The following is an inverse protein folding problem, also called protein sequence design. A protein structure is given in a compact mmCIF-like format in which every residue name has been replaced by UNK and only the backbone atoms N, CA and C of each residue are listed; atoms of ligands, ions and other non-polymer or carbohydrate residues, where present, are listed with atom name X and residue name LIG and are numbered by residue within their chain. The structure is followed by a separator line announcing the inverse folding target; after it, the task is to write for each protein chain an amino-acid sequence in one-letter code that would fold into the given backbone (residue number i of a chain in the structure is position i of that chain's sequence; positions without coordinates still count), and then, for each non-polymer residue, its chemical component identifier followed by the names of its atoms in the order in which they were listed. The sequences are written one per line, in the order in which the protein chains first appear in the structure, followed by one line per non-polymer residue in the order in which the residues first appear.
data_IF_930856697029
#
_entry.id   IF_930856697029
#
_cell.length_a   1.000
_cell.length_b   1.000
_cell.length_c   1.000
_cell.angle_alpha   90.00
_cell.angle_beta   90.00
_cell.angle_gamma   90.00
#
_symmetry.space_group_name_H-M   'P 1'
#
loop_
_entity.id
_entity.type
_entity.pdbx_description
1 polymer ?
#
# COMPACT_ATOMS: atom_id res chain seq x y z
N UNK A 1 8.05 6.35 -4.65
CA UNK A 1 8.01 7.59 -3.81
C UNK A 1 9.23 8.55 -3.86
N UNK A 2 8.57 10.24 -4.41
CA UNK A 2 9.61 10.86 -4.58
C UNK A 2 9.46 11.35 -6.26
N UNK A 3 9.93 12.35 -6.92
CA UNK A 3 9.81 12.99 -7.74
C UNK A 3 10.63 12.67 -8.95
N UNK A 4 10.64 11.26 -9.32
CA UNK A 4 11.44 10.45 -10.25
C UNK A 4 13.29 10.35 -9.79
N UNK A 5 13.83 10.85 -8.95
CA UNK A 5 14.44 10.10 -8.49
C UNK A 5 14.81 8.93 -7.62
N UNK A 6 16.12 7.80 -8.12
CA UNK A 6 16.09 6.45 -7.18
C UNK A 6 16.45 6.86 -5.83
N UNK A 7 16.02 6.20 -4.65
CA UNK A 7 16.17 6.04 -3.23
C UNK A 7 14.82 7.06 -2.15
N UNK A 8 15.02 6.96 -0.89
CA UNK A 8 13.99 7.37 -0.07
C UNK A 8 14.15 9.05 -0.39
N UNK A 9 13.16 9.78 -0.44
CA UNK A 9 13.02 11.66 -0.21
C UNK A 9 12.24 11.50 0.80
N UNK A 10 12.75 12.33 1.58
CA UNK A 10 12.78 12.46 3.21
C UNK A 10 11.66 13.55 3.37
N UNK A 11 11.53 14.38 2.09
CA UNK A 11 10.25 15.24 2.26
C UNK A 11 8.65 14.76 1.92
N UNK A 12 9.12 13.57 0.71
CA UNK A 12 7.78 12.43 0.72
C UNK A 12 7.69 11.34 1.70
N UNK A 13 8.23 11.22 2.22
CA UNK A 13 8.32 10.57 3.57
C UNK A 13 7.33 11.30 4.56
N UNK A 14 7.85 12.30 5.01
CA UNK A 14 7.68 13.51 5.98
C UNK A 14 6.18 13.94 5.59
N UNK A 15 5.82 13.90 4.18
CA UNK A 15 4.41 14.39 4.07
C UNK A 15 3.20 13.13 3.88
N UNK A 16 4.21 11.92 3.90
CA UNK A 16 3.18 10.58 3.57
C UNK A 16 2.97 10.46 5.40
N UNK A 17 3.73 10.81 6.35
CA UNK A 17 4.21 10.16 7.64
C UNK A 17 2.65 11.41 8.02
N UNK A 18 2.61 12.72 8.13
CA UNK A 18 1.49 13.44 8.43
C UNK A 18 0.12 13.19 7.80
N UNK A 19 -0.07 12.41 6.56
CA UNK A 19 -1.37 11.95 6.31
C UNK A 19 -1.78 10.69 7.07
N UNK A 20 -0.73 9.94 8.03
CA UNK A 20 -1.11 9.10 8.02
C UNK A 20 -1.47 9.52 9.80
N UNK A 21 -0.56 10.30 10.11
CA UNK A 21 -1.27 11.00 11.85
C UNK A 21 -2.00 11.81 11.32
N UNK A 22 -2.76 12.24 10.54
CA UNK A 22 -4.20 12.79 10.63
C UNK A 22 -5.25 11.59 10.92
N UNK A 23 -4.81 11.07 10.40
CA UNK A 23 -6.00 9.35 9.90
C UNK A 23 -6.00 8.62 11.10
N UNK A 24 -4.60 8.42 11.78
CA UNK A 24 -4.73 8.35 13.07
C UNK A 24 -5.35 8.82 14.06
N UNK A 25 -4.92 10.30 14.16
CA UNK A 25 -5.75 11.52 15.42
C UNK A 25 -7.50 11.18 15.05
N UNK A 26 -7.72 11.03 13.95
CA UNK A 26 -9.48 11.19 13.07
C UNK A 26 -10.15 9.62 14.05
N UNK A 27 -9.03 8.97 14.18
CA UNK A 27 -9.66 7.59 15.26
C UNK A 27 -9.26 6.66 14.63
N UNK A 28 -8.73 6.33 13.21
CA UNK A 28 -8.62 5.47 12.38
C UNK A 28 -7.41 4.28 12.97
N UNK A 29 -7.58 2.89 13.04
CA UNK A 29 -6.61 2.04 13.12
C UNK A 29 -6.34 1.74 11.82
N UNK A 30 -4.53 1.68 11.58
CA UNK A 30 -4.08 2.15 10.48
C UNK A 30 -3.04 0.95 10.62
N UNK A 31 -3.27 0.55 9.19
CA UNK A 31 -1.56 -0.98 8.78
C UNK A 31 -1.20 -0.34 7.38
N UNK A 32 -0.03 -0.33 7.21
CA UNK A 32 0.12 0.30 6.05
C UNK A 32 1.36 -0.89 5.50
N UNK A 33 1.46 -0.65 3.94
CA UNK A 33 1.91 -1.33 3.96
C UNK A 33 3.21 -0.61 2.43
N UNK A 34 4.20 -1.05 2.41
CA UNK A 34 4.71 0.03 1.60
C UNK A 34 5.50 -0.55 0.80
N UNK A 35 5.94 -0.47 -0.82
CA UNK A 35 6.35 -0.66 -1.56
C UNK A 35 7.89 -0.57 -1.58
N UNK A 36 8.64 -0.91 -2.61
CA UNK A 36 10.25 -0.99 -2.32
C UNK A 36 10.88 -0.05 -4.14
N UNK A 37 9.84 -0.11 -4.77
CA UNK A 37 10.08 0.48 -6.34
C UNK A 37 10.66 1.60 -6.91
N UNK A 38 11.14 2.76 -5.52
CA UNK A 38 11.96 3.72 -5.90
C UNK A 38 13.10 3.56 -5.31
N UNK A 39 13.76 2.44 -4.73
CA UNK A 39 15.07 1.95 -4.18
C UNK A 39 14.92 0.80 -5.29
N UNK A 40 14.60 -0.05 -5.73
CA UNK A 40 14.49 -1.70 -6.42
C UNK A 40 13.81 -2.38 -7.14
N UNK A 41 13.30 -2.52 -8.82
CA UNK A 41 12.07 -2.92 -8.96
C UNK A 41 13.05 -4.30 -9.68
N UNK A 42 12.20 -5.34 -8.61
CA UNK A 42 12.90 -6.94 -9.15
C UNK A 42 12.23 -6.64 -10.59
N UNK A 43 11.02 -6.71 -11.28
CA UNK A 43 10.70 -7.12 -12.58
C UNK A 43 11.73 -6.16 -13.77
N UNK A 44 11.90 -5.03 -13.54
CA UNK A 44 12.93 -4.09 -13.99
C UNK A 44 14.50 -4.68 -14.39
N UNK A 45 15.05 -5.54 -13.01
CA UNK A 45 16.05 -6.15 -12.74
C UNK A 45 15.84 -7.25 -13.62
N UNK A 46 14.83 -8.47 -13.09
CA UNK A 46 14.69 -9.23 -14.17
C UNK A 46 14.56 -9.55 -15.77
N UNK A 47 13.98 -8.41 -16.27
CA UNK A 47 14.54 -8.02 -17.78
C UNK A 47 15.67 -7.65 -18.29
N UNK A 48 16.99 -7.39 -16.96
CA UNK A 48 18.11 -7.27 -17.31
C UNK A 48 19.42 -7.82 -17.24
N UNK A 49 18.37 -9.52 -16.82
CA UNK A 49 19.23 -10.77 -16.56
C UNK A 49 19.50 -10.85 -15.09
N UNK A 50 18.86 -10.69 -14.21
CA UNK A 50 19.04 -10.84 -12.62
C UNK A 50 18.24 -12.03 -12.90
N UNK A 51 18.17 -12.78 -12.09
CA UNK A 51 17.58 -13.99 -11.46
C UNK A 51 16.39 -13.40 -10.68
N UNK A 52 14.78 -14.14 -11.37
CA UNK A 52 13.76 -13.31 -11.01
C UNK A 52 13.55 -13.42 -9.23
N UNK A 53 13.76 -14.72 -8.76
CA UNK A 53 13.47 -15.07 -7.77
C UNK A 53 14.43 -13.74 -6.31
N UNK A 54 15.88 -13.90 -7.20
CA UNK A 54 16.85 -12.94 -6.25
C UNK A 54 16.46 -11.40 -6.23
N UNK A 55 16.02 -10.99 -7.54
CA UNK A 55 15.29 -9.74 -7.70
C UNK A 55 14.43 -9.67 -6.90
N UNK A 56 12.90 -10.21 -6.81
CA UNK A 56 12.11 -9.92 -6.09
C UNK A 56 12.88 -10.18 -4.26
N UNK A 57 14.09 -10.70 -3.97
CA UNK A 57 13.98 -10.71 -2.49
C UNK A 57 14.65 -9.22 -2.37
N UNK A 58 15.93 -8.41 -3.36
CA UNK A 58 16.07 -7.55 -3.17
C UNK A 58 14.76 -6.29 -3.14
N UNK A 59 13.97 -6.75 -4.29
CA UNK A 59 12.51 -5.66 -3.77
C UNK A 59 12.32 -5.31 -2.61
N UNK A 60 11.94 -7.05 -1.57
CA UNK A 60 11.42 -7.22 -0.73
C UNK A 60 12.55 -6.25 0.31
N UNK A 61 13.36 -6.70 0.50
CA UNK A 61 14.42 -5.53 1.37
C UNK A 61 14.54 -4.20 1.18
N UNK A 62 14.16 -3.52 0.17
CA UNK A 62 13.78 -2.38 -0.65
C UNK A 62 12.49 -1.87 0.53
N UNK A 63 11.70 -2.80 0.50
CA UNK A 63 10.21 -2.40 1.66
C UNK A 63 10.44 -2.14 2.55
N UNK A 64 11.71 -3.13 3.36
CA UNK A 64 12.21 -2.48 4.63
C UNK A 64 12.84 -1.34 4.85
N UNK A 65 13.99 -0.83 3.89
CA UNK A 65 13.96 0.04 4.34
C UNK A 65 13.13 1.51 4.14
N UNK A 66 12.25 1.48 3.28
CA UNK A 66 11.17 2.13 3.15
C UNK A 66 10.36 2.43 4.37
N UNK A 67 9.92 1.21 4.95
CA UNK A 67 8.95 0.63 6.29
C UNK A 67 9.70 1.32 7.48
N UNK A 68 11.03 1.12 7.77
CA UNK A 68 12.03 1.89 8.69
C UNK A 68 12.27 3.79 8.37
N UNK A 69 11.81 4.25 7.34
CA UNK A 69 11.88 5.93 6.99
C UNK A 69 10.62 5.76 7.46
N UNK A 70 9.98 5.35 7.20
CA UNK A 70 8.09 5.60 7.50
C UNK A 70 8.10 5.95 9.04
N UNK A 71 8.20 4.54 9.61
CA UNK A 71 8.25 4.44 10.84
C UNK A 71 9.07 5.49 11.91
N UNK A 72 10.28 6.02 11.26
CA UNK A 72 10.90 6.83 11.95
C UNK A 72 10.77 8.56 11.99
N UNK A 73 9.58 8.83 10.35
CA UNK A 73 9.22 10.23 10.77
C UNK A 73 7.81 10.18 11.74
N UNK A 74 7.35 9.05 11.64
CA UNK A 74 6.18 8.62 12.44
C UNK A 74 6.01 8.98 13.92
N UNK A 75 7.71 8.33 13.94
CA UNK A 75 7.83 8.16 15.72
C UNK A 75 8.30 9.77 16.11
N UNK A 76 8.75 10.52 15.37
CA UNK A 76 9.48 11.83 15.13
C UNK A 76 8.03 12.92 15.33
N UNK A 77 6.77 12.33 14.89
CA UNK A 77 5.64 13.15 15.12
C UNK A 77 4.70 12.19 16.13
N UNK A 78 5.02 12.00 16.52
CA UNK A 78 4.80 11.15 17.99
C UNK A 78 3.53 9.97 18.13
N UNK A 79 3.99 9.05 16.65
CA UNK A 79 2.88 8.56 16.19
C UNK A 79 3.53 6.80 16.94
N UNK A 80 3.41 6.03 17.55
CA UNK A 80 3.91 4.87 18.27
C UNK A 80 3.49 3.76 16.80
N UNK A 81 4.73 3.50 16.33
CA UNK A 81 4.45 2.70 15.04
C UNK A 81 5.42 1.40 15.45
N UNK A 82 5.10 0.16 14.79
CA UNK A 82 5.82 -0.92 14.85
C UNK A 82 6.02 -1.69 13.37
N UNK A 83 7.44 -1.99 12.79
CA UNK A 83 7.21 -2.37 11.29
C UNK A 83 7.79 -4.09 12.10
N UNK A 84 6.64 -4.65 11.19
CA UNK A 84 7.06 -6.35 11.01
C UNK A 84 7.11 -6.65 9.72
N UNK A 85 8.15 -7.25 9.54
CA UNK A 85 8.61 -7.98 8.33
C UNK A 85 8.59 -9.35 8.01
N UNK A 86 7.80 -9.80 6.58
CA UNK A 86 7.68 -11.13 6.70
C UNK A 86 8.66 -11.95 6.31
N UNK A 87 9.97 -11.03 6.23
CA UNK A 87 11.68 -12.04 5.96
C UNK A 87 11.56 -11.92 7.20
N UNK A 88 12.03 -12.97 8.45
CA UNK A 88 12.78 -12.46 9.84
C UNK A 88 13.86 -12.20 9.74
N UNK A 89 13.95 -10.25 10.40
CA UNK A 89 15.61 -9.89 10.74
C UNK A 89 15.87 -9.22 12.29
N UNK A 90 15.30 -10.05 12.93
CA UNK A 90 15.15 -9.57 14.20
C UNK A 90 16.14 -8.96 14.99
N UNK A 91 17.20 -8.04 14.31
CA UNK A 91 17.97 -7.27 14.44
C UNK A 91 17.79 -5.63 14.45
N UNK A 92 16.48 -5.29 13.15
CA UNK A 92 16.30 -4.82 12.57
C UNK A 92 14.50 -3.82 12.68
N UNK A 93 14.07 -5.10 12.52
CA UNK A 93 12.50 -5.52 13.12
C UNK A 93 11.97 -6.25 13.69
N UNK A 94 10.63 -6.71 13.90
CA UNK A 94 10.11 -7.52 14.39
C UNK A 94 9.62 -8.55 13.51
N UNK A 95 9.68 -9.97 13.67
CA UNK A 95 9.16 -10.70 12.55
C UNK A 95 7.41 -10.91 12.65
N UNK A 96 6.91 -11.09 11.52
CA UNK A 96 5.48 -10.59 11.33
C UNK A 96 5.33 -11.99 12.07
N UNK A 97 4.29 -12.03 12.87
CA UNK A 97 3.38 -12.74 13.47
C UNK A 97 1.48 -12.42 13.90
N UNK A 98 1.05 -12.96 13.15
CA UNK A 98 -0.55 -11.79 12.88
C UNK A 98 -1.22 -11.65 14.45
N UNK A 99 -0.96 -12.52 15.37
CA UNK A 99 -1.45 -12.26 16.76
C UNK A 99 -0.32 -10.90 17.31
N UNK A 100 0.94 -10.25 17.43
CA UNK A 100 1.31 -9.50 17.40
C UNK A 100 1.38 -8.16 16.92
N UNK A 101 0.48 -8.24 15.68
CA UNK A 101 0.22 -7.18 14.81
C UNK A 101 -1.16 -6.98 15.37
N UNK A 102 -1.90 -7.74 15.67
CA UNK A 102 -3.20 -7.40 16.09
C UNK A 102 -3.11 -6.58 17.65
N UNK A 103 -2.31 -7.24 18.34
CA UNK A 103 -1.83 -6.93 19.95
C UNK A 103 -0.82 -5.51 19.73
N UNK A 104 -0.72 -4.91 18.48
CA UNK A 104 0.23 -3.38 18.18
C UNK A 104 -1.08 -2.62 17.88
N UNK A 105 -1.58 -2.65 17.31
CA UNK A 105 -3.61 -2.36 17.06
C UNK A 105 -3.95 -2.32 18.19
N UNK A 106 -4.45 -3.03 18.98
CA UNK A 106 -5.58 -3.11 20.55
C UNK A 106 -4.46 -1.97 21.17
N UNK A 107 -3.26 -1.50 21.30
CA UNK A 107 -2.56 -0.49 21.80
C UNK A 107 -2.15 0.69 21.16
N UNK A 108 -3.12 0.71 19.85
CA UNK A 108 -3.35 2.36 19.94
C UNK A 108 -2.15 2.42 18.70
N UNK A 109 -1.14 1.35 18.19
CA UNK A 109 -0.02 1.51 17.46
C UNK A 109 -0.25 1.73 16.13
N UNK A 110 0.86 2.57 15.02
CA UNK A 110 0.24 1.80 13.99
C UNK A 110 1.57 0.65 13.38
N UNK A 111 0.46 -0.29 12.17
CA UNK A 111 1.19 -1.16 11.97
C UNK A 111 1.98 -0.91 10.63
N UNK A 112 3.27 -0.96 10.21
CA UNK A 112 3.86 -1.09 9.08
C UNK A 112 4.58 -2.78 8.55
N UNK A 113 3.65 -3.31 7.51
CA UNK A 113 4.30 -4.30 6.91
C UNK A 113 5.24 -3.99 5.62
N UNK A 114 6.33 -4.83 6.49
CA UNK A 114 7.67 -5.07 5.61
C UNK A 114 7.83 -6.45 4.50
N UNK A 115 8.61 -6.67 3.54
CA UNK A 115 9.01 -7.63 3.09
C UNK A 115 7.75 -8.32 1.95
N UNK A 116 6.95 -7.47 1.93
CA UNK A 116 6.19 -7.88 1.24
C UNK A 116 4.84 -9.33 1.85
N UNK A 117 5.03 -10.28 0.90
CA UNK A 117 4.68 -11.95 1.46
C UNK A 117 5.77 -12.27 2.26
N UNK A 118 6.95 -11.83 1.96
CA UNK A 118 7.93 -13.09 1.91
C UNK A 118 8.31 -13.80 1.00
N UNK A 119 7.38 -13.79 -0.14
CA UNK A 119 7.81 -14.68 -1.44
C UNK A 119 8.25 -13.87 -2.41
N UNK A 120 8.97 -14.98 -3.14
CA UNK A 120 9.18 -14.24 -4.49
C UNK A 120 7.51 -14.33 -5.30
N UNK A 121 7.78 -13.54 -6.89
CA UNK A 121 6.40 -13.84 -7.92
C UNK A 121 5.43 -12.88 -7.17
N UNK A 122 5.11 -12.35 -6.29
CA UNK A 122 3.92 -11.58 -5.70
C UNK A 122 4.34 -9.79 -5.70
N UNK A 123 3.67 -9.43 -5.52
CA UNK A 123 3.65 -7.72 -5.66
C UNK A 123 3.54 -7.51 -4.41
N UNK A 124 3.62 -6.09 -4.15
CA UNK A 124 3.20 -5.00 -3.22
C UNK A 124 1.62 -5.35 -2.95
N UNK A 125 1.04 -4.92 -3.94
CA UNK A 125 -0.47 -5.35 -3.84
C UNK A 125 -1.17 -6.47 -3.50
N UNK A 126 -0.70 -7.90 -3.86
CA UNK A 126 -0.67 -9.17 -3.52
C UNK A 126 -1.01 -8.87 -1.71
N UNK A 127 0.87 -8.37 -1.62
CA UNK A 127 0.81 -8.18 0.18
C UNK A 127 -0.27 -7.77 0.95
N UNK A 128 -0.28 -6.32 0.19
CA UNK A 128 -1.65 -5.98 0.93
C UNK A 128 -3.07 -5.94 1.08
N UNK A 129 -3.44 -6.85 0.08
CA UNK A 129 -4.66 -7.36 0.20
C UNK A 129 -4.46 -8.83 1.49
N UNK A 130 -3.22 -9.72 1.14
CA UNK A 130 -3.43 -10.53 2.20
C UNK A 130 -3.09 -9.96 3.99
N UNK A 131 -2.27 -8.90 3.77
CA UNK A 131 -2.58 -8.38 5.21
C UNK A 131 -3.98 -7.71 5.88
N UNK A 132 -4.76 -6.93 5.04
CA UNK A 132 -5.75 -6.51 5.37
C UNK A 132 -6.93 -7.75 5.30
N UNK A 133 -6.96 -9.28 4.33
CA UNK A 133 -7.55 -9.81 5.21
C UNK A 133 -7.26 -10.65 6.66
N UNK A 134 -6.02 -10.77 6.71
CA UNK A 134 -5.15 -11.62 7.54
C UNK A 134 -5.93 -10.19 9.38
N UNK A 135 -5.45 -9.02 9.41
CA UNK A 135 -5.91 -7.80 10.15
C UNK A 135 -7.46 -7.59 10.27
N UNK A 136 -8.18 -8.82 9.73
CA UNK A 136 -9.73 -8.15 9.01
C UNK A 136 -10.33 -6.70 9.17
N UNK A 137 -9.19 -6.05 8.15
CA UNK A 137 -9.61 -4.63 7.53
C UNK A 137 -10.94 -4.62 6.92
N UNK A 138 -11.42 -3.28 7.40
CA UNK A 138 -12.67 -2.80 6.76
C UNK A 138 -12.26 -2.62 5.20
N UNK A 139 -11.26 -2.28 4.97
CA UNK A 139 -11.06 -1.43 3.72
C UNK A 139 -9.21 -1.51 3.29
N UNK A 140 -9.41 -1.81 2.14
CA UNK A 140 -7.93 -1.31 1.83
C UNK A 140 -7.70 -0.37 1.10
N UNK A 141 -7.15 0.41 1.05
CA UNK A 141 -6.92 2.29 0.41
C UNK A 141 -5.67 2.15 -0.35
N UNK A 142 -5.68 2.29 -1.36
CA UNK A 142 -4.45 2.31 -2.36
C UNK A 142 -4.18 3.85 -2.92
N UNK A 143 -3.58 4.22 -2.26
CA UNK A 143 -2.38 5.52 -2.92
C UNK A 143 -1.93 5.91 -3.82
N UNK A 144 -2.24 6.64 -4.86
CA UNK A 144 -1.72 6.22 -5.96
C UNK A 144 -1.35 7.86 -6.40
N UNK A 145 -0.66 7.81 -7.65
CA UNK A 145 -0.50 9.23 -8.28
C UNK A 145 -1.57 9.67 -9.02
N UNK A 146 -2.80 8.83 -9.01
CA UNK A 146 -3.69 9.55 -10.12
C UNK A 146 -5.13 9.27 -8.81
N UNK A 147 -6.17 9.95 -9.56
CA UNK A 147 -7.64 10.25 -8.21
C UNK A 147 -8.33 9.21 -8.20
N UNK A 148 -7.79 8.09 -9.18
CA UNK A 148 -8.93 7.02 -9.31
C UNK A 148 -8.20 6.01 -10.33
N UNK A 149 -9.58 5.21 -10.62
CA UNK A 149 -9.56 4.20 -11.89
C UNK A 149 -10.32 4.45 -12.81
N UNK A 150 -9.45 4.52 -14.45
CA UNK A 150 -9.90 5.22 -15.18
C UNK A 150 -10.30 3.99 -16.69
N UNK A 151 -10.98 4.27 -17.47
CA UNK A 151 -11.39 3.36 -18.65
C UNK A 151 -9.79 3.15 -19.34
N UNK A 152 -8.91 4.28 -19.18
CA UNK A 152 -7.77 4.22 -20.37
C UNK A 152 -6.65 5.22 -19.28
N UNK A 153 -5.31 5.21 -19.81
CA UNK A 153 -4.24 5.88 -18.70
C UNK A 153 -4.73 7.40 -19.42
N UNK A 154 -4.85 8.35 -18.18
CA UNK A 154 -5.89 9.38 -18.27
C UNK A 154 -4.43 10.28 -18.46
N UNK A 155 -2.56 9.95 -18.42
CA UNK A 155 -1.71 10.60 -19.04
C UNK A 155 -1.52 10.21 -20.41
N UNK A 156 -1.87 9.54 -21.42
CA UNK A 156 -2.02 9.07 -22.60
C UNK A 156 -3.03 9.62 -23.54
N UNK A 157 -4.47 9.36 -22.79
CA UNK A 157 -5.74 9.59 -23.97
C UNK A 157 -6.82 11.18 -22.88
N UNK A 158 -6.77 11.95 -23.57
CA UNK A 158 -7.74 13.09 -22.38
C UNK A 158 -8.86 12.75 -22.15
N UNK A 159 -9.54 12.34 -23.02
CA UNK A 159 -10.62 11.48 -23.29
C UNK A 159 -11.27 10.41 -21.53
N UNK A 160 -10.02 10.35 -21.19
CA UNK A 160 -9.86 8.84 -19.84
C UNK A 160 -10.83 9.36 -19.02
N UNK A 161 -11.76 8.79 -18.80
CA UNK A 161 -13.09 9.11 -17.60
C UNK A 161 -12.92 7.86 -16.80
N UNK A 162 -12.75 8.70 -15.22
CA UNK A 162 -12.90 7.78 -13.93
C UNK A 162 -14.30 7.41 -13.68
N UNK A 163 -14.19 6.02 -13.14
CA UNK A 163 -15.13 5.31 -12.34
C UNK A 163 -15.14 5.86 -10.91
N UNK A 164 -16.44 6.44 -10.35
CA UNK A 164 -16.42 6.37 -9.26
C UNK A 164 -17.06 5.20 -8.42
N UNK A 165 -17.07 4.12 -8.94
CA UNK A 165 -17.40 2.70 -8.59
C UNK A 165 -17.63 1.76 -9.59
N UNK A 166 -17.12 0.86 -9.12
CA UNK A 166 -16.50 -0.76 -10.44
C UNK A 166 -17.15 -1.73 -9.16
N UNK A 167 -17.42 -2.93 -9.68
CA UNK A 167 -17.26 -4.17 -9.23
C UNK A 167 -16.41 -5.08 -9.39
N UNK A 168 -15.98 -5.83 -8.25
CA UNK A 168 -14.36 -6.64 -8.70
C UNK A 168 -14.51 -7.51 -10.24
N UNK A 169 -15.46 -7.78 -10.39
CA UNK A 169 -15.63 -8.70 -11.64
C UNK A 169 -15.50 -7.90 -13.25
N UNK A 170 -16.16 -6.50 -12.84
CA UNK A 170 -15.57 -5.60 -13.85
C UNK A 170 -14.19 -5.32 -14.09
N UNK A 171 -13.73 -5.20 -12.67
CA UNK A 171 -12.17 -4.80 -12.65
C UNK A 171 -11.38 -6.30 -13.44
N UNK A 172 -11.56 -7.17 -12.86
CA UNK A 172 -10.85 -8.60 -13.70
C UNK A 172 -11.00 -8.57 -15.37
N UNK A 173 -12.71 -8.74 -15.70
CA UNK A 173 -12.98 -8.88 -17.18
C UNK A 173 -12.59 -7.77 -17.55
N UNK A 174 -12.71 -6.37 -17.15
CA UNK A 174 -12.09 -5.52 -18.38
C UNK A 174 -10.82 -5.02 -18.21
N UNK A 175 -9.89 -5.97 -17.39
CA UNK A 175 -8.13 -6.11 -17.28
C UNK A 175 -7.97 -4.27 -16.81
N UNK A 176 -8.50 -3.73 -15.77
CA UNK A 176 -8.34 -2.44 -15.59
C UNK A 176 -7.28 -2.37 -14.16
N UNK A 177 -6.67 -1.26 -14.81
CA UNK A 177 -5.19 -1.46 -13.74
C UNK A 177 -5.39 -0.56 -12.22
N UNK A 178 -6.09 -1.50 -12.03
CA UNK A 178 -5.98 -1.20 -10.11
C UNK A 178 -5.01 -1.67 -9.25
N UNK A 179 -4.95 -2.97 -9.54
CA UNK A 179 -4.13 -3.95 -8.45
C UNK A 179 -3.56 -5.05 -9.60
N UNK A 180 -2.67 -5.90 -9.22
CA UNK A 180 -2.47 -6.93 -9.88
C UNK A 180 -3.63 -8.04 -8.87
N UNK A 181 -4.08 -8.98 -10.17
CA UNK A 181 -5.32 -9.70 -10.56
C UNK A 181 -5.29 -10.57 -8.79
N UNK A 182 -4.33 -11.17 -8.34
CA UNK A 182 -3.95 -11.81 -7.32
C UNK A 182 -4.98 -11.10 -6.06
N UNK A 183 -4.22 -9.63 -6.03
CA UNK A 183 -4.50 -9.30 -5.19
C UNK A 183 -6.17 -8.94 -5.17
N UNK A 184 -6.55 -8.32 -6.39
CA UNK A 184 -8.43 -8.09 -6.36
C UNK A 184 -8.74 -9.45 -6.44
N UNK A 185 -8.69 -10.55 -6.52
CA UNK A 185 -9.39 -11.93 -6.60
C UNK A 185 -9.59 -11.96 -4.63
N UNK A 186 -8.21 -11.73 -4.11
CA UNK A 186 -8.34 -12.17 -3.08
C UNK A 186 -9.29 -10.79 -2.10
N UNK A 187 -9.14 -9.35 -2.58
CA UNK A 187 -10.11 -8.73 -1.86
C UNK A 187 -11.34 -9.19 -2.07
N UNK A 188 -11.76 -9.67 -3.03
CA UNK A 188 -13.31 -10.37 -4.10
C UNK A 188 -13.51 -11.52 -2.81
N UNK A 189 -12.55 -12.09 -2.40
CA UNK A 189 -12.82 -13.55 -1.76
C UNK A 189 -13.61 -13.45 -0.32
N UNK A 190 -12.86 -12.25 0.28
CA UNK A 190 -12.89 -11.56 1.28
C UNK A 190 -14.27 -10.71 1.60
N UNK A 191 -14.35 -9.94 0.52
CA UNK A 191 -15.24 -9.14 0.76
C UNK A 191 -14.41 -7.55 1.15
N UNK A 192 -13.12 -7.39 0.99
CA UNK A 192 -12.80 -6.48 1.28
C UNK A 192 -12.55 -5.50 0.04
N UNK A 193 -13.42 -4.19 0.44
CA UNK A 193 -14.05 -2.73 -1.09
C UNK A 193 -12.20 -2.24 -0.92
N UNK A 194 -12.06 -1.94 -1.85
CA UNK A 194 -10.18 -1.29 -2.34
C UNK A 194 -11.46 0.23 -2.62
N UNK A 195 -10.24 0.98 -1.68
CA UNK A 195 -10.67 2.29 -2.32
C UNK A 195 -9.55 3.44 -2.90
N UNK A 196 -9.23 3.22 -4.38
CA UNK A 196 -8.53 3.82 -5.11
C UNK A 196 -8.28 5.42 -5.03
N UNK A 197 -7.04 6.68 -4.52
CA UNK A 197 -6.92 7.82 -4.32
C UNK A 197 -5.94 8.13 -4.56
N UNK A 198 -5.88 9.84 -4.91
CA UNK A 198 -4.60 10.28 -5.00
C UNK A 198 -3.98 10.48 -3.46
N UNK A 199 -2.45 10.13 -3.55
CA UNK A 199 -1.71 10.15 -1.98
C UNK A 199 -0.96 11.97 -2.16
N UNK A 200 -1.38 12.20 -3.26
CA UNK A 200 -0.09 13.67 -3.78
C UNK A 200 -0.84 15.10 -2.93
N UNK A 201 -2.16 14.98 -2.78
CA UNK A 201 -2.71 16.15 -2.12
C UNK A 201 -2.95 16.02 -0.86
N UNK A 202 -2.72 17.10 -0.13
CA UNK A 202 -2.32 17.18 1.50
C UNK A 202 -3.49 17.18 1.82
N UNK A 203 -4.42 15.94 3.06
CA UNK A 203 -5.12 16.14 3.66
C UNK A 203 -6.02 15.11 2.78
N UNK A 204 -5.67 14.71 1.65
CA UNK A 204 -6.92 13.48 0.98
C UNK A 204 -6.83 12.40 1.67
N UNK A 205 -5.94 11.75 2.43
CA UNK A 205 -6.13 10.52 3.32
C UNK A 205 -7.43 10.54 4.14
N UNK A 206 -7.53 11.81 5.31
CA UNK A 206 -8.06 12.05 6.07
C UNK A 206 -9.67 12.07 5.23
N UNK A 207 -9.76 12.69 4.08
CA UNK A 207 -11.31 13.32 3.85
C UNK A 207 -11.55 11.91 3.14
N UNK A 208 -10.91 11.40 2.77
CA UNK A 208 -11.67 9.61 1.73
C UNK A 208 -11.58 8.75 2.71
N UNK A 209 -10.82 8.78 4.15
CA UNK A 209 -11.44 7.83 4.72
C UNK A 209 -12.48 8.52 5.53
N UNK A 210 -12.86 9.62 5.52
CA UNK A 210 -14.36 10.26 5.88
C UNK A 210 -15.44 9.68 5.15
N UNK A 211 -15.01 9.23 4.00
CA UNK A 211 -16.18 9.44 2.80
C UNK A 211 -16.28 10.69 1.81
N UNK A 212 -15.27 11.15 2.10
CA UNK A 212 -15.39 12.41 0.90
C UNK A 212 -14.37 12.48 -0.19
N UNK A 213 -14.08 13.55 -0.45
CA UNK A 213 -12.89 13.54 -1.67
C UNK A 213 -13.06 12.83 -3.28
N UNK A 214 -12.06 12.60 -3.51
CA UNK A 214 -12.25 11.99 -5.10
C UNK A 214 -11.58 10.41 -5.03
N UNK A 215 -12.31 9.73 -5.34
CA UNK A 215 -11.91 7.77 -5.05
C UNK A 215 -12.40 7.11 -6.31
N UNK A 216 -12.11 6.12 -6.13
CA UNK A 216 -13.15 5.15 -6.89
C UNK A 216 -13.02 3.86 -5.81
N UNK A 217 -14.66 3.65 -5.86
CA UNK A 217 -14.43 2.51 -4.35
C UNK A 217 -14.99 1.36 -5.67
N UNK A 218 -13.78 0.06 -5.40
CA UNK A 218 -13.54 -1.15 -5.72
C UNK A 218 -14.33 -2.02 -5.17
N UNK A 219 -15.63 -3.09 -5.36
CA UNK A 219 -16.90 -3.60 -4.57
C UNK A 219 -17.72 -3.22 -4.12
N UNK A 220 -18.00 -2.07 -4.62
CA UNK A 220 -19.12 -1.57 -4.01
C UNK A 220 -20.63 -2.20 -4.64
N UNK A 221 -21.32 -2.70 -3.81
CA UNK A 221 -22.56 -3.39 -4.56
C UNK A 221 -23.01 -2.36 -5.45
N UNK A 222 -23.68 -2.71 -6.71
CA UNK A 222 -23.68 -1.89 -7.82
C UNK A 222 -25.58 -2.32 -7.77
#
# INVERSE_FOLDING_TARGET
MGSGEFGIDPETVNRIAAEVKAAKEAGYELCLVVGGGNIFRGLAAAAKGFDRTSADYMGMLATVMNALAVQNALEQMGCDTRVLSAIPMASVCEPYIRRKAVRHLEKGRIVIFAAGTGNPFFTTDTAAALRAAEMGCEALFKGTSVDGVYNADPKKDPNAKRYDALSFDQVLTDNLQVMDASAVALCRENNIPIVVFSIREQGNLATVLGGGGTATIVGAAT
#
